data_IF_951869138583
#
_entry.id   IF_951869138583
#
_cell.length_a   1.000
_cell.length_b   1.000
_cell.length_c   1.000
_cell.angle_alpha   90.00
_cell.angle_beta   90.00
_cell.angle_gamma   90.00
#
_symmetry.space_group_name_H-M   'P 1'
#
loop_
_entity.id
_entity.type
_entity.pdbx_description
1 polymer ?
#
# COMPACT_ATOMS: atom_id res chain seq x y z
N UNK A 1 -21.25 -12.15 -25.00
CA UNK A 1 -21.93 -13.37 -24.40
C UNK A 1 -22.59 -12.94 -23.33
N UNK A 2 -22.47 -12.84 -22.06
CA UNK A 2 -22.78 -12.23 -21.10
C UNK A 2 -23.93 -10.64 -21.11
N UNK A 3 -23.36 -9.92 -22.21
CA UNK A 3 -23.74 -8.51 -22.69
C UNK A 3 -24.80 -9.19 -23.27
N UNK A 4 -25.23 -9.54 -23.93
CA UNK A 4 -25.86 -9.54 -25.24
C UNK A 4 -27.58 -10.56 -24.05
N UNK A 5 -27.30 -11.20 -23.40
CA UNK A 5 -28.56 -11.51 -22.53
C UNK A 5 -29.04 -10.62 -21.43
N UNK A 6 -28.06 -9.74 -20.97
CA UNK A 6 -27.96 -8.68 -20.01
C UNK A 6 -29.25 -7.49 -20.90
N UNK A 7 -28.69 -7.10 -22.15
CA UNK A 7 -29.75 -6.30 -23.36
C UNK A 7 -31.08 -6.88 -23.37
N UNK A 8 -31.21 -8.28 -23.64
CA UNK A 8 -32.35 -8.73 -24.26
C UNK A 8 -33.39 -8.90 -22.84
N UNK A 9 -33.39 -8.27 -22.02
CA UNK A 9 -33.76 -8.78 -20.67
C UNK A 9 -34.11 -7.58 -20.00
N UNK A 10 -33.73 -6.53 -20.40
CA UNK A 10 -33.82 -5.15 -20.17
C UNK A 10 -34.98 -4.64 -21.60
N UNK A 11 -34.52 -5.12 -22.65
CA UNK A 11 -35.43 -4.40 -23.48
C UNK A 11 -36.97 -5.11 -23.41
N UNK A 12 -37.08 -6.51 -22.55
CA UNK A 12 -38.66 -7.56 -22.38
C UNK A 12 -39.19 -6.31 -21.06
N UNK A 13 -38.48 -5.54 -20.37
CA UNK A 13 -39.08 -4.67 -19.03
C UNK A 13 -39.13 -4.05 -19.55
N UNK A 14 -39.04 -3.10 -20.90
CA UNK A 14 -39.17 -1.72 -21.62
C UNK A 14 -40.62 -2.18 -21.98
N UNK A 15 -40.79 -2.78 -22.57
CA UNK A 15 -41.54 -3.57 -23.75
C UNK A 15 -42.83 -3.30 -22.36
N UNK A 16 -42.63 -4.67 -21.65
CA UNK A 16 -43.71 -4.51 -20.66
C UNK A 16 -44.36 -3.69 -20.48
N UNK A 17 -43.25 -2.08 -19.63
CA UNK A 17 -44.03 -1.08 -19.56
C UNK A 17 -44.54 -0.34 -20.36
N UNK A 18 -43.95 -0.44 -21.34
CA UNK A 18 -45.16 0.19 -22.51
C UNK A 18 -46.42 -0.11 -22.59
N UNK A 19 -46.81 -1.79 -22.38
CA UNK A 19 -47.97 -2.25 -22.80
C UNK A 19 -48.63 -1.53 -21.24
N UNK A 20 -48.44 -1.68 -19.89
CA UNK A 20 -48.72 -1.54 -18.93
C UNK A 20 -49.08 0.44 -19.05
N UNK A 21 -48.15 1.02 -19.51
CA UNK A 21 -48.74 2.50 -19.67
C UNK A 21 -49.94 2.12 -20.85
N UNK A 22 -49.91 1.77 -21.82
CA UNK A 22 -51.40 1.33 -22.66
C UNK A 22 -52.55 1.44 -22.27
N UNK A 23 -52.29 0.81 -21.48
CA UNK A 23 -53.80 -0.12 -20.32
C UNK A 23 -54.01 1.05 -19.50
N UNK A 24 -53.40 1.89 -18.52
CA UNK A 24 -53.62 2.81 -17.98
C UNK A 24 -54.48 3.91 -18.66
N UNK A 25 -53.84 4.19 -19.90
CA UNK A 25 -54.46 5.48 -20.70
C UNK A 25 -54.94 5.40 -22.14
N UNK A 26 -56.28 4.26 -21.93
CA UNK A 26 -56.63 3.92 -23.47
C UNK A 26 -57.37 5.06 -24.19
N UNK A 27 -58.04 6.29 -23.72
CA UNK A 27 -58.37 7.31 -24.04
C UNK A 27 -57.74 8.69 -24.60
N UNK A 28 -56.57 8.51 -24.76
CA UNK A 28 -55.59 9.94 -25.30
C UNK A 28 -55.17 9.39 -26.63
N UNK A 29 -55.96 9.09 -28.06
CA UNK A 29 -56.12 9.30 -29.04
C UNK A 29 -57.35 9.75 -29.84
N UNK A 30 -57.56 10.78 -29.92
CA UNK A 30 -58.36 11.54 -30.84
C UNK A 30 -58.77 13.16 -30.78
N UNK A 31 -58.51 13.38 -31.27
CA UNK A 31 -59.19 15.15 -31.92
C UNK A 31 -58.11 16.45 -30.80
N UNK A 32 -57.41 17.23 -31.21
CA UNK A 32 -57.66 18.56 -33.11
C UNK A 32 -59.41 18.49 -33.09
N UNK A 33 -59.49 19.74 -32.25
CA UNK A 33 -60.43 20.45 -32.81
C UNK A 33 -59.92 22.20 -32.34
N UNK A 34 -59.05 22.88 -33.49
CA UNK A 34 -59.31 24.21 -33.35
C UNK A 34 -60.90 24.87 -34.50
N UNK A 35 -60.70 25.94 -33.63
CA UNK A 35 -61.66 26.40 -34.99
C UNK A 35 -63.77 26.64 -34.17
N UNK A 36 -63.88 27.67 -33.48
CA UNK A 36 -64.62 28.42 -34.06
C UNK A 36 -65.46 29.17 -32.84
N UNK A 37 -65.74 30.37 -33.05
CA UNK A 37 -67.04 31.56 -32.84
C UNK A 37 -66.58 31.83 -31.05
N UNK A 38 -66.43 33.37 -31.21
CA UNK A 38 -66.58 34.61 -31.47
C UNK A 38 -68.34 34.91 -31.11
N UNK A 39 -68.55 36.04 -30.34
CA UNK A 39 -69.67 36.90 -30.56
C UNK A 39 -70.86 36.55 -29.75
N UNK A 40 -70.95 36.74 -28.42
CA UNK A 40 -72.64 37.80 -28.41
C UNK A 40 -72.77 38.23 -26.99
N UNK A 41 -72.50 39.25 -26.88
CA UNK A 41 -73.25 40.53 -26.19
C UNK A 41 -74.10 41.34 -26.63
N UNK A 42 -75.34 41.61 -26.32
CA UNK A 42 -75.97 42.23 -24.87
C UNK A 42 -77.23 41.95 -25.18
N UNK A 43 -78.56 41.75 -23.95
CA UNK A 43 -79.52 42.55 -23.74
C UNK A 43 -79.75 42.85 -22.18
N UNK A 44 -79.48 43.74 -21.46
CA UNK A 44 -80.69 45.02 -21.66
C UNK A 44 -82.11 43.98 -20.73
N UNK A 45 -82.15 44.56 -19.59
CA UNK A 45 -82.87 45.72 -19.15
C UNK A 45 -84.12 45.34 -19.13
N UNK A 46 -85.17 44.77 -18.17
CA UNK A 46 -86.71 45.33 -18.24
C UNK A 46 -86.80 45.85 -16.55
N UNK A 47 -86.74 47.12 -16.79
CA UNK A 47 -87.48 48.46 -16.07
C UNK A 47 -89.08 47.69 -16.22
N UNK A 48 -89.77 47.05 -15.42
CA UNK A 48 -91.18 47.02 -15.05
C UNK A 48 -91.32 48.58 -14.30
N UNK A 49 -92.23 49.03 -15.17
CA UNK A 49 -92.77 50.37 -14.44
C UNK A 49 -93.97 50.04 -14.37
N UNK A 50 -94.27 50.20 -12.83
CA UNK A 50 -95.32 49.84 -11.96
C UNK A 50 -96.23 51.05 -12.54
N UNK A 51 -97.28 50.99 -13.47
CA UNK A 51 -98.12 52.25 -13.45
C UNK A 51 -99.11 52.69 -12.46
N UNK A 52 -99.26 54.05 -12.04
CA UNK A 52 -100.27 54.14 -11.60
C UNK A 52 -101.66 54.43 -11.67
N UNK A 53 -102.33 53.39 -10.61
CA UNK A 53 -103.93 53.62 -11.32
C UNK A 53 -103.62 54.31 -10.69
N UNK A 54 -105.07 55.38 -11.49
CA UNK A 54 -105.72 56.76 -10.39
C UNK A 54 -106.94 56.07 -9.30
N UNK A 55 -106.76 56.27 -8.55
CA UNK A 55 -107.97 56.67 -7.18
C UNK A 55 -109.04 57.40 -7.69
N UNK A 56 -110.59 56.87 -8.14
CA UNK A 56 -111.42 57.37 -7.75
C UNK A 56 -112.97 56.15 -8.07
N UNK A 57 -113.23 55.87 -7.07
CA UNK A 57 -114.61 55.80 -6.77
C UNK A 57 -115.70 55.47 -5.87
N UNK A 58 -116.19 56.48 -5.50
CA UNK A 58 -116.92 57.13 -4.54
C UNK A 58 -118.23 56.58 -5.11
N UNK A 59 -119.18 55.87 -4.04
CA UNK A 59 -120.59 56.04 -4.32
C UNK A 59 -121.15 54.70 -3.41
N UNK A 60 -121.71 55.13 -2.07
CA UNK A 60 -122.54 54.73 -0.64
C UNK A 60 -123.05 53.27 -1.04
N UNK A 61 -123.13 52.50 -0.42
CA UNK A 61 -124.24 51.31 0.24
C UNK A 61 -125.12 50.63 -0.69
N UNK A 62 -125.05 49.10 -0.38
CA UNK A 62 -125.62 48.69 1.04
C UNK A 62 -125.25 47.50 2.03
N UNK A 63 -124.91 47.85 3.19
CA UNK A 63 -124.50 46.68 4.26
C UNK A 63 -125.15 45.40 4.09
N UNK A 64 -124.04 44.21 3.67
CA UNK A 64 -124.89 43.26 4.53
C UNK A 64 -124.07 42.19 3.80
N UNK A 65 -123.71 42.30 2.64
CA UNK A 65 -123.48 41.09 1.27
C UNK A 65 -121.31 41.59 1.49
N UNK A 66 -121.01 43.09 1.62
CA UNK A 66 -120.05 43.26 1.36
C UNK A 66 -118.80 42.73 2.59
N UNK A 67 -119.19 42.72 3.68
CA UNK A 67 -118.44 41.95 4.39
C UNK A 67 -118.30 40.60 4.62
N UNK A 68 -118.81 39.79 3.77
CA UNK A 68 -118.25 38.08 3.45
C UNK A 68 -117.60 38.47 1.70
N UNK A 69 -117.96 39.01 1.04
CA UNK A 69 -116.82 39.13 -0.13
C UNK A 69 -115.37 39.88 0.57
N UNK A 70 -115.69 41.09 1.19
CA UNK A 70 -114.72 41.67 1.71
C UNK A 70 -113.61 40.49 2.85
N UNK A 71 -114.43 39.86 3.44
CA UNK A 71 -113.53 38.48 4.18
C UNK A 71 -112.84 37.66 3.33
N UNK A 72 -113.45 37.18 2.32
CA UNK A 72 -112.87 35.94 1.61
C UNK A 72 -111.61 36.73 0.57
N UNK A 73 -111.76 38.30 0.61
CA UNK A 73 -110.56 38.77 -0.54
C UNK A 73 -109.71 39.05 0.60
N UNK A 74 -109.97 39.08 1.78
CA UNK A 74 -108.63 39.16 2.93
C UNK A 74 -107.87 38.25 3.04
N UNK A 75 -108.78 36.63 3.12
CA UNK A 75 -108.00 35.47 3.15
C UNK A 75 -107.35 35.09 1.66
N UNK A 76 -107.69 35.46 0.65
CA UNK A 76 -107.19 35.32 -0.60
C UNK A 76 -105.93 36.49 -0.46
N UNK A 77 -105.81 37.36 -0.18
CA UNK A 77 -104.51 38.30 0.34
C UNK A 77 -103.53 37.93 0.95
N UNK A 78 -104.24 37.34 2.23
CA UNK A 78 -103.32 36.88 3.21
C UNK A 78 -102.81 35.46 2.62
N UNK A 79 -102.97 34.54 2.15
CA UNK A 79 -102.31 33.13 1.04
C UNK A 79 -101.63 33.58 -0.01
N UNK A 80 -102.23 34.88 -0.54
CA UNK A 80 -100.94 35.55 -1.76
C UNK A 80 -99.84 35.85 -1.13
N UNK A 81 -100.28 36.66 0.24
CA UNK A 81 -99.09 36.78 0.86
C UNK A 81 -97.93 36.11 1.17
N UNK A 82 -98.45 35.13 2.01
CA UNK A 82 -97.98 33.86 2.74
C UNK A 82 -97.03 32.88 1.35
N UNK A 83 -97.88 33.32 0.46
CA UNK A 83 -97.16 32.72 -0.79
C UNK A 83 -95.92 33.49 -1.18
N UNK A 84 -95.96 34.67 -1.28
CA UNK A 84 -94.98 35.56 -1.65
C UNK A 84 -93.66 35.94 -0.78
N UNK A 85 -94.01 35.50 0.43
CA UNK A 85 -93.22 35.81 1.90
C UNK A 85 -92.35 34.38 1.24
N UNK A 86 -92.86 33.09 0.86
CA UNK A 86 -92.32 31.52 0.57
C UNK A 86 -91.28 31.92 -0.16
N UNK A 87 -91.86 32.25 -1.50
CA UNK A 87 -91.24 32.75 -2.90
C UNK A 87 -90.17 33.35 -2.43
N UNK A 88 -89.81 34.68 -1.62
CA UNK A 88 -88.79 35.44 -1.39
C UNK A 88 -87.78 34.98 -0.72
N UNK A 89 -88.29 34.22 0.45
CA UNK A 89 -87.23 33.31 1.08
C UNK A 89 -86.38 32.16 -0.41
N UNK A 90 -87.38 31.28 -1.18
CA UNK A 90 -87.02 30.95 -1.90
C UNK A 90 -85.75 31.45 -2.75
N UNK A 91 -85.93 32.25 -2.68
CA UNK A 91 -85.51 33.37 -4.00
C UNK A 91 -84.04 33.73 -3.18
N UNK A 92 -83.75 34.19 -2.09
CA UNK A 92 -83.25 35.10 -1.34
C UNK A 92 -82.11 33.37 -0.73
N UNK A 93 -82.68 31.95 -0.82
CA UNK A 93 -81.59 31.05 -0.77
C UNK A 93 -81.11 30.84 -1.82
N UNK A 94 -81.74 30.79 -3.50
CA UNK A 94 -81.19 30.51 -4.58
C UNK A 94 -79.85 31.22 -4.64
N UNK A 95 -79.85 32.82 -3.84
CA UNK A 95 -79.28 33.71 -4.68
C UNK A 95 -77.88 33.54 -3.73
N UNK A 96 -78.24 33.12 -2.53
CA UNK A 96 -76.71 32.44 -1.56
C UNK A 96 -76.15 31.14 -2.19
N UNK A 97 -77.30 30.36 -2.91
CA UNK A 97 -76.10 29.19 -3.36
C UNK A 97 -75.58 29.74 -4.58
N UNK A 98 -75.70 30.85 -5.53
CA UNK A 98 -75.11 31.37 -6.47
C UNK A 98 -74.13 32.13 -6.06
N UNK A 99 -74.36 33.06 -5.14
CA UNK A 99 -72.67 33.78 -4.03
C UNK A 99 -71.84 32.63 -4.05
N UNK A 100 -72.40 31.39 -3.34
CA UNK A 100 -71.52 30.15 -3.16
C UNK A 100 -70.73 29.84 -4.25
N UNK A 101 -71.26 29.60 -4.93
CA UNK A 101 -70.63 28.95 -6.51
C UNK A 101 -70.09 29.47 -7.12
N UNK A 102 -70.35 30.93 -7.35
CA UNK A 102 -69.35 31.96 -7.52
C UNK A 102 -67.75 31.70 -7.13
N UNK A 103 -68.07 32.29 -5.65
CA UNK A 103 -66.93 31.86 -4.97
C UNK A 103 -66.07 30.56 -5.07
N UNK A 104 -66.38 29.54 -4.87
CA UNK A 104 -66.13 28.41 -5.68
C UNK A 104 -65.68 28.01 -6.51
N UNK A 105 -66.15 28.50 -7.87
CA UNK A 105 -65.97 29.36 -9.11
C UNK A 105 -64.23 29.80 -9.11
N UNK A 106 -64.27 30.93 -8.33
CA UNK A 106 -63.14 31.82 -8.00
C UNK A 106 -61.91 31.00 -7.53
N UNK A 107 -61.98 30.22 -6.85
CA UNK A 107 -61.10 29.41 -5.73
C UNK A 107 -60.67 28.98 -6.68
N UNK A 108 -61.35 27.78 -7.62
CA UNK A 108 -61.23 26.63 -8.92
C UNK A 108 -60.10 27.87 -9.29
N UNK A 109 -60.40 28.54 -10.02
CA UNK A 109 -59.48 29.43 -11.26
C UNK A 109 -58.04 29.77 -10.91
N UNK A 110 -58.30 30.23 -9.58
CA UNK A 110 -57.27 30.81 -8.53
C UNK A 110 -56.07 29.55 -8.74
N UNK A 111 -56.60 28.17 -8.10
CA UNK A 111 -55.90 26.96 -8.20
C UNK A 111 -55.54 26.77 -9.07
N UNK A 112 -56.51 26.45 -10.53
CA UNK A 112 -56.07 26.30 -11.40
C UNK A 112 -54.43 27.26 -12.65
N UNK A 113 -54.38 28.42 -12.10
CA UNK A 113 -53.67 29.15 -12.62
C UNK A 113 -52.08 29.05 -11.50
N UNK A 114 -52.52 28.91 -10.28
CA UNK A 114 -51.32 28.22 -9.33
C UNK A 114 -50.42 26.93 -9.68
N UNK A 115 -51.69 25.75 -10.43
CA UNK A 115 -51.23 24.75 -10.69
C UNK A 115 -50.29 24.76 -12.12
N UNK A 116 -50.94 25.55 -12.87
CA UNK A 116 -50.45 25.97 -14.43
C UNK A 116 -49.12 26.65 -14.23
N UNK A 117 -48.44 27.54 -12.88
CA UNK A 117 -47.43 28.16 -12.90
C UNK A 117 -46.14 26.96 -12.19
N UNK A 118 -46.90 26.21 -11.16
CA UNK A 118 -46.48 25.46 -11.17
C UNK A 118 -45.72 24.27 -11.51
N UNK A 119 -46.68 23.59 -13.26
CA UNK A 119 -46.08 22.92 -14.23
C UNK A 119 -45.10 23.77 -15.01
N UNK A 120 -45.37 24.70 -15.53
CA UNK A 120 -44.03 25.59 -16.09
C UNK A 120 -42.73 25.49 -15.56
N UNK A 121 -42.72 25.76 -14.02
CA UNK A 121 -41.48 25.69 -13.26
C UNK A 121 -40.95 24.46 -13.18
N UNK A 122 -41.73 22.93 -13.05
CA UNK A 122 -40.99 21.92 -13.05
C UNK A 122 -40.80 21.60 -14.72
N UNK A 123 -41.37 22.04 -15.53
CA UNK A 123 -40.80 21.88 -16.81
C UNK A 123 -40.04 22.45 -17.13
N UNK A 124 -39.13 23.54 -17.01
CA UNK A 124 -38.00 24.35 -16.90
C UNK A 124 -37.08 23.19 -16.03
N UNK A 125 -37.44 23.02 -15.40
CA UNK A 125 -35.73 22.11 -14.34
C UNK A 125 -35.97 20.71 -14.83
N UNK A 126 -37.05 20.41 -15.59
CA UNK A 126 -36.47 18.59 -16.42
C UNK A 126 -35.50 19.48 -17.47
N UNK A 127 -36.09 20.60 -18.24
CA UNK A 127 -35.11 20.61 -19.15
C UNK A 127 -33.91 20.75 -19.07
N UNK A 128 -33.57 21.66 -17.84
CA UNK A 128 -32.40 21.69 -17.39
C UNK A 128 -31.55 20.33 -16.99
N UNK A 129 -32.47 19.68 -16.15
CA UNK A 129 -31.98 18.15 -15.89
C UNK A 129 -31.16 17.25 -16.93
N UNK A 130 -32.13 17.46 -18.19
CA UNK A 130 -31.73 17.10 -19.35
C UNK A 130 -30.63 17.36 -20.17
N UNK A 131 -30.12 18.44 -19.93
CA UNK A 131 -28.87 19.33 -20.61
C UNK A 131 -27.88 18.80 -19.52
N UNK A 132 -28.38 19.19 -18.51
CA UNK A 132 -27.03 18.14 -17.29
C UNK A 132 -26.57 16.60 -17.85
N UNK A 133 -27.66 16.02 -17.80
CA UNK A 133 -27.65 14.88 -17.82
C UNK A 133 -26.82 14.37 -19.69
N UNK A 134 -27.05 14.80 -20.48
CA UNK A 134 -26.62 14.84 -21.99
C UNK A 134 -25.39 15.16 -21.98
N UNK A 135 -25.02 16.27 -21.07
CA UNK A 135 -23.22 16.67 -20.92
C UNK A 135 -22.56 16.14 -19.83
N UNK A 136 -22.79 15.25 -18.87
CA UNK A 136 -22.47 14.28 -18.40
C UNK A 136 -22.25 12.75 -19.17
N UNK A 137 -23.39 12.54 -20.19
CA UNK A 137 -22.84 11.47 -21.04
C UNK A 137 -21.84 11.52 -22.05
N UNK A 138 -22.17 12.84 -22.28
CA UNK A 138 -20.55 12.94 -23.44
C UNK A 138 -19.36 13.52 -22.80
N UNK A 139 -19.22 13.35 -21.58
CA UNK A 139 -18.01 13.58 -20.60
C UNK A 139 -17.76 11.79 -20.54
N UNK A 140 -18.66 11.43 -19.76
CA UNK A 140 -18.77 9.81 -19.76
C UNK A 140 -18.07 8.86 -20.97
N UNK A 141 -18.48 9.82 -22.24
CA UNK A 141 -17.86 8.92 -23.56
C UNK A 141 -16.35 9.55 -23.60
N UNK A 142 -15.97 10.80 -23.49
CA UNK A 142 -14.76 10.94 -23.39
C UNK A 142 -13.91 10.35 -22.79
N UNK A 143 -14.21 10.33 -21.13
CA UNK A 143 -13.75 9.43 -20.40
C UNK A 143 -12.92 8.04 -20.79
N UNK A 144 -14.19 7.59 -21.00
CA UNK A 144 -13.99 5.96 -21.89
C UNK A 144 -12.78 5.51 -23.53
N UNK A 145 -13.16 6.91 -23.67
CA UNK A 145 -12.09 6.64 -25.17
C UNK A 145 -10.51 6.95 -24.34
N UNK A 146 -10.36 7.88 -23.62
CA UNK A 146 -9.16 8.11 -23.20
C UNK A 146 -8.54 7.09 -22.08
N UNK A 147 -9.83 6.20 -21.61
CA UNK A 147 -9.08 5.04 -21.01
C UNK A 147 -8.70 3.91 -21.65
N UNK A 148 -9.38 3.80 -23.04
CA UNK A 148 -9.43 2.80 -24.11
C UNK A 148 -7.41 3.13 -24.70
N UNK A 149 -7.27 4.51 -24.61
CA UNK A 149 -5.78 5.30 -25.04
C UNK A 149 -4.79 4.97 -24.10
N UNK A 150 -5.50 5.08 -23.10
CA UNK A 150 -4.34 4.47 -21.91
C UNK A 150 -3.96 3.07 -21.68
N UNK A 151 -4.94 2.35 -21.73
CA UNK A 151 -4.75 1.08 -21.93
C UNK A 151 -3.72 0.76 -23.38
N UNK A 152 -3.83 1.34 -24.04
CA UNK A 152 -3.29 0.78 -25.16
C UNK A 152 -1.98 1.18 -25.02
N UNK A 153 -1.73 2.39 -24.38
CA UNK A 153 -0.43 2.50 -24.33
C UNK A 153 0.14 1.68 -23.21
N UNK A 154 -0.10 1.26 -21.83
CA UNK A 154 0.32 0.35 -21.10
C UNK A 154 0.77 -1.01 -21.84
N UNK A 155 -0.25 -1.59 -22.41
CA UNK A 155 0.00 -3.09 -23.20
C UNK A 155 1.08 -2.87 -24.29
N UNK A 156 1.77 -1.29 -24.85
CA UNK A 156 2.74 -0.84 -26.01
C UNK A 156 4.01 -1.31 -25.01
N UNK A 157 4.10 -0.56 -23.70
CA UNK A 157 4.83 -0.32 -22.61
C UNK A 157 5.24 -1.49 -21.42
N UNK A 158 4.17 -2.39 -21.75
CA UNK A 158 4.27 -3.23 -20.84
C UNK A 158 5.07 -4.47 -21.89
N UNK A 159 5.06 -4.63 -23.21
CA UNK A 159 5.88 -5.01 -24.25
C UNK A 159 7.16 -4.72 -24.38
N UNK A 160 7.22 -3.52 -24.29
CA UNK A 160 8.47 -3.15 -24.61
C UNK A 160 9.59 -3.61 -23.48
N UNK A 161 8.58 -3.59 -22.02
CA UNK A 161 9.61 -3.76 -20.49
C UNK A 161 10.00 -5.43 -21.03
N UNK A 162 8.86 -6.05 -21.45
CA UNK A 162 8.60 -7.55 -21.49
C UNK A 162 10.01 -8.00 -22.11
N UNK A 163 10.42 -7.20 -23.23
CA UNK A 163 11.53 -7.32 -24.13
C UNK A 163 12.46 -6.97 -23.70
N UNK A 164 13.05 -6.25 -22.84
CA UNK A 164 14.21 -5.58 -22.47
C UNK A 164 14.66 -6.60 -21.24
N UNK A 165 13.76 -6.66 -20.33
CA UNK A 165 13.77 -8.07 -19.52
C UNK A 165 14.41 -9.10 -20.35
N UNK A 166 14.10 -9.70 -21.00
CA UNK A 166 14.72 -10.74 -22.14
C UNK A 166 15.78 -10.37 -22.41
N UNK A 167 16.36 -9.19 -22.92
CA UNK A 167 17.82 -9.33 -23.49
C UNK A 167 18.84 -9.36 -22.24
N UNK A 168 17.93 -8.39 -20.77
CA UNK A 168 19.45 -8.45 -19.53
C UNK A 168 19.09 -9.85 -18.89
N UNK A 169 18.20 -10.63 -19.65
CA UNK A 169 18.58 -12.04 -19.09
C UNK A 169 19.55 -12.68 -19.68
N UNK A 170 19.49 -12.58 -20.81
CA UNK A 170 20.43 -13.29 -22.37
C UNK A 170 21.50 -13.17 -21.56
N UNK A 171 21.89 -11.20 -21.85
CA UNK A 171 22.93 -11.08 -21.77
C UNK A 171 24.26 -11.37 -20.66
N UNK A 172 22.72 -11.66 -19.31
CA UNK A 172 23.33 -11.80 -17.75
C UNK A 172 23.68 -13.70 -17.61
N UNK A 173 22.86 -14.46 -18.46
CA UNK A 173 23.51 -15.77 -19.03
C UNK A 173 24.31 -16.08 -19.50
N UNK A 174 24.68 -15.38 -20.90
CA UNK A 174 25.84 -15.64 -21.13
C UNK A 174 27.12 -14.67 -20.47
N UNK A 175 27.11 -13.89 -19.75
CA UNK A 175 27.94 -13.68 -18.74
C UNK A 175 28.24 -14.40 -17.55
N UNK A 176 27.63 -15.16 -16.58
CA UNK A 176 27.45 -16.27 -16.34
C UNK A 176 27.78 -17.48 -16.76
N UNK A 177 27.94 -18.23 -17.92
CA UNK A 177 28.63 -19.13 -18.48
C UNK A 177 29.98 -18.27 -19.05
N UNK A 178 30.32 -17.63 -19.00
CA UNK A 178 31.73 -17.49 -19.51
C UNK A 178 32.44 -17.26 -18.38
N UNK A 179 31.89 -16.70 -16.82
CA UNK A 179 32.63 -17.48 -15.59
C UNK A 179 32.57 -18.60 -15.18
N UNK A 180 31.89 -19.08 -15.60
CA UNK A 180 31.57 -20.60 -15.15
C UNK A 180 32.42 -21.31 -15.51
N UNK A 181 33.11 -20.76 -17.27
CA UNK A 181 34.07 -21.73 -18.31
C UNK A 181 35.64 -21.21 -17.50
N UNK A 182 35.40 -19.89 -17.19
CA UNK A 182 36.92 -19.36 -16.01
C UNK A 182 37.19 -19.84 -14.96
N UNK A 183 36.19 -20.28 -13.90
CA UNK A 183 36.04 -21.15 -13.00
C UNK A 183 36.58 -22.43 -13.31
N UNK A 184 36.02 -23.03 -14.06
CA UNK A 184 36.52 -24.64 -14.50
C UNK A 184 37.90 -24.41 -14.89
N UNK A 185 37.91 -24.14 -16.11
CA UNK A 185 39.86 -23.92 -15.95
C UNK A 185 40.82 -23.56 -15.31
N UNK A 186 40.36 -22.59 -13.88
CA UNK A 186 41.22 -22.35 -12.68
C UNK A 186 41.02 -23.67 -11.73
N UNK A 187 39.71 -24.21 -11.99
CA UNK A 187 39.90 -25.90 -10.78
C UNK A 187 40.46 -26.78 -11.86
N UNK A 188 40.59 -26.92 -12.98
CA UNK A 188 41.96 -27.38 -13.92
C UNK A 188 42.93 -27.56 -12.87
N UNK A 189 43.74 -25.95 -13.53
CA UNK A 189 44.56 -25.56 -13.23
C UNK A 189 45.27 -26.52 -11.40
N UNK A 190 44.38 -26.14 -10.27
CA UNK A 190 44.62 -26.49 -9.36
C UNK A 190 44.56 -28.09 -8.86
N UNK A 191 43.84 -28.60 -9.60
CA UNK A 191 44.00 -30.17 -9.92
C UNK A 191 45.52 -30.48 -10.66
N UNK A 192 46.12 -29.85 -11.21
CA UNK A 192 47.72 -30.74 -11.95
C UNK A 192 48.30 -29.53 -10.63
N UNK A 193 48.63 -28.47 -10.26
CA UNK A 193 49.17 -28.28 -9.07
C UNK A 193 49.31 -29.03 -7.75
N UNK A 194 47.93 -29.43 -7.67
CA UNK A 194 47.90 -30.36 -6.84
C UNK A 194 48.47 -32.08 -6.88
N UNK A 195 48.37 -32.53 -7.91
CA UNK A 195 49.73 -33.68 -8.76
C UNK A 195 51.01 -33.35 -8.37
N UNK A 196 51.07 -32.25 -8.61
CA UNK A 196 52.99 -31.91 -8.83
C UNK A 196 53.35 -31.77 -7.33
N UNK A 197 52.26 -31.22 -6.84
CA UNK A 197 52.64 -31.34 -4.67
C UNK A 197 52.57 -33.09 -4.18
N UNK A 198 51.97 -33.52 -4.77
CA UNK A 198 51.79 -35.13 -4.35
C UNK A 198 53.04 -35.76 -4.85
N UNK A 199 53.36 -35.09 -5.92
CA UNK A 199 54.90 -35.94 -6.55
C UNK A 199 55.74 -35.25 -5.84
N UNK A 200 56.21 -33.76 -5.46
CA UNK A 200 57.00 -33.23 -4.80
C UNK A 200 56.91 -33.88 -3.11
N UNK A 201 55.85 -34.25 -2.05
CA UNK A 201 55.77 -34.90 -1.13
C UNK A 201 56.29 -36.00 -0.98
N UNK A 202 55.85 -36.73 -1.93
CA UNK A 202 56.77 -38.11 -2.42
C UNK A 202 58.42 -38.14 -2.77
N UNK A 203 58.76 -37.04 -3.51
CA UNK A 203 60.35 -37.65 -3.41
C UNK A 203 60.68 -36.85 -2.39
N UNK A 204 60.06 -36.46 -1.71
CA UNK A 204 60.88 -35.47 -0.12
C UNK A 204 60.56 -36.58 0.86
N UNK A 205 59.59 -37.50 0.44
CA UNK A 205 59.73 -38.60 1.32
C UNK A 205 61.07 -39.96 1.21
N UNK A 206 61.08 -39.98 -0.11
CA UNK A 206 62.21 -40.77 -0.76
C UNK A 206 63.55 -40.25 -0.25
N UNK A 207 64.10 -38.92 -0.77
CA UNK A 207 65.44 -38.45 0.09
C UNK A 207 65.73 -38.41 1.76
N UNK A 208 64.02 -38.15 2.62
CA UNK A 208 64.77 -38.61 3.94
C UNK A 208 64.95 -39.64 4.40
N UNK A 209 64.07 -40.69 3.39
CA UNK A 209 64.00 -42.01 3.60
C UNK A 209 66.17 -42.34 3.82
N UNK A 210 66.39 -41.96 2.54
CA UNK A 210 67.99 -42.36 2.19
C UNK A 210 68.74 -41.61 2.57
N UNK A 211 68.42 -40.15 3.47
CA UNK A 211 68.94 -39.57 4.60
C UNK A 211 69.39 -40.44 5.83
N UNK A 212 68.25 -41.07 6.58
CA UNK A 212 68.62 -41.52 7.48
C UNK A 212 68.90 -43.02 7.33
N UNK A 213 68.98 -43.60 5.83
CA UNK A 213 69.84 -44.48 5.83
C UNK A 213 71.60 -44.34 5.71
N UNK A 214 71.82 -43.16 4.81
CA UNK A 214 73.24 -42.71 4.77
C UNK A 214 73.12 -42.47 6.53
N UNK A 215 72.90 -41.97 7.43
CA UNK A 215 73.11 -41.42 8.38
C UNK A 215 73.29 -42.95 9.52
N UNK A 216 72.73 -43.47 8.82
CA UNK A 216 72.59 -45.30 9.74
C UNK A 216 74.29 -45.50 9.39
N UNK A 217 74.71 -45.20 8.13
CA UNK A 217 76.23 -45.94 7.86
C UNK A 217 77.21 -45.24 8.48
N UNK A 218 76.81 -43.76 8.04
CA UNK A 218 77.87 -42.93 8.65
C UNK A 218 78.25 -43.56 10.25
N UNK A 219 77.11 -43.07 11.10
CA UNK A 219 77.04 -43.78 12.52
C UNK A 219 78.46 -45.23 13.10
N UNK A 220 77.99 -46.38 11.57
CA UNK A 220 78.22 -47.30 11.85
C UNK A 220 80.05 -47.34 11.27
N UNK A 221 79.80 -46.30 10.43
CA UNK A 221 81.78 -46.29 10.30
C UNK A 221 82.33 -45.21 11.04
N UNK A 222 82.06 -44.37 11.88
CA UNK A 222 82.16 -43.38 13.17
C UNK A 222 82.46 -44.43 14.05
N UNK A 223 81.82 -45.57 14.48
CA UNK A 223 82.06 -46.17 15.72
C UNK A 223 82.80 -47.62 15.01
N UNK A 224 82.93 -48.16 13.72
CA UNK A 224 84.22 -48.88 13.28
C UNK A 224 85.26 -47.91 13.79
N UNK A 225 85.31 -46.67 13.35
CA UNK A 225 87.11 -45.95 13.10
C UNK A 225 87.27 -45.68 14.77
N UNK A 226 86.43 -45.61 15.43
CA UNK A 226 86.50 -45.22 17.10
C UNK A 226 87.22 -46.51 17.60
N UNK A 227 86.45 -47.82 16.93
CA UNK A 227 87.32 -48.88 17.52
C UNK A 227 88.63 -49.01 17.13
N UNK A 228 89.13 -48.70 15.72
CA UNK A 228 90.25 -49.25 15.10
C UNK A 228 91.32 -47.98 16.02
N UNK A 229 90.91 -46.82 16.10
CA UNK A 229 91.56 -45.92 16.97
C UNK A 229 92.20 -46.24 18.06
N UNK A 230 90.88 -46.77 18.90
CA UNK A 230 91.25 -47.57 20.13
C UNK A 230 92.52 -48.70 20.20
N UNK A 231 92.04 -49.62 18.86
CA UNK A 231 93.28 -50.64 18.68
C UNK A 231 94.45 -50.25 17.97
N UNK A 232 94.43 -49.32 17.61
CA UNK A 232 95.96 -48.41 16.97
C UNK A 232 96.45 -47.64 18.56
N UNK A 233 95.97 -47.50 19.32
CA UNK A 233 96.43 -46.71 20.87
C UNK A 233 96.72 -47.41 21.52
N UNK A 234 96.37 -49.00 21.63
CA UNK A 234 96.82 -50.01 22.30
C UNK A 234 97.72 -50.71 21.66
N UNK A 235 97.95 -51.20 19.89
CA UNK A 235 99.20 -51.25 19.65
C UNK A 235 100.54 -50.35 20.28
N UNK A 236 100.10 -49.20 20.13
CA UNK A 236 101.06 -47.96 20.27
C UNK A 236 101.70 -48.09 21.51
N UNK A 237 100.50 -48.27 22.47
CA UNK A 237 101.09 -48.37 23.77
C UNK A 237 101.70 -49.50 23.85
N UNK A 238 101.84 -51.08 23.48
CA UNK A 238 102.14 -52.24 23.53
C UNK A 238 103.95 -51.61 23.00
N UNK A 239 104.03 -51.08 21.80
CA UNK A 239 105.37 -50.47 20.74
C UNK A 239 106.30 -49.97 21.90
N UNK A 240 105.41 -48.71 22.35
CA UNK A 240 106.25 -47.74 23.31
C UNK A 240 106.73 -49.07 24.24
N UNK A 241 105.50 -49.60 25.17
CA UNK A 241 106.84 -50.74 26.15
C UNK A 241 107.47 -51.57 25.85
N UNK A 242 107.29 -51.92 24.22
CA UNK A 242 108.43 -52.72 23.92
C UNK A 242 109.57 -52.01 23.61
N UNK A 243 109.61 -51.03 23.34
CA UNK A 243 110.57 -49.64 22.93
C UNK A 243 111.43 -49.30 24.33
N UNK A 244 110.49 -49.50 25.89
CA UNK A 244 111.20 -49.17 26.84
C UNK A 244 112.06 -50.32 27.45
N UNK A 245 111.54 -51.59 27.20
CA UNK A 245 111.89 -52.74 27.32
C UNK A 245 113.67 -53.20 26.33
N UNK A 246 113.50 -52.54 25.10
CA UNK A 246 114.25 -52.92 24.38
C UNK A 246 115.57 -51.47 24.48
N UNK A 247 115.57 -50.55 25.18
CA UNK A 247 115.94 -49.65 26.09
C UNK A 247 116.92 -50.05 27.09
N UNK A 248 116.30 -50.91 27.87
CA UNK A 248 116.73 -51.62 29.29
C UNK A 248 118.17 -52.66 28.42
N UNK A 249 118.29 -53.04 27.45
CA UNK A 249 119.39 -54.03 27.22
C UNK A 249 120.08 -53.30 26.14
N UNK A 250 120.42 -51.93 25.88
CA UNK A 250 121.11 -51.18 24.90
C UNK A 250 121.93 -49.84 25.32
N UNK A 251 123.03 -50.24 25.84
CA UNK A 251 123.61 -48.18 26.19
C UNK A 251 124.40 -47.89 25.03
N UNK A 252 124.09 -46.63 24.40
CA UNK A 252 124.74 -45.46 23.85
C UNK A 252 124.17 -46.18 22.57
N UNK A 253 122.77 -44.77 22.64
CA UNK A 253 122.95 -43.80 21.01
C UNK A 253 121.91 -42.77 21.26
N UNK A 254 122.52 -41.61 21.30
CA UNK A 254 121.87 -40.53 21.62
C UNK A 254 121.62 -39.82 19.83
N UNK A 255 120.15 -39.82 19.56
CA UNK A 255 119.40 -38.90 18.07
C UNK A 255 118.65 -38.34 18.40
N UNK A 256 118.47 -37.13 18.48
CA UNK A 256 117.79 -36.44 18.49
C UNK A 256 116.69 -36.52 17.52
N UNK A 257 115.41 -36.44 17.16
CA UNK A 257 114.92 -36.38 16.17
C UNK A 257 113.63 -35.37 16.51
N UNK A 258 113.34 -34.13 15.74
CA UNK A 258 112.52 -33.14 15.84
C UNK A 258 111.18 -33.74 15.60
N UNK A 259 110.07 -33.44 16.53
CA UNK A 259 108.50 -33.82 15.93
C UNK A 259 108.30 -32.50 15.80
N UNK A 260 108.31 -31.34 15.04
CA UNK A 260 106.93 -30.15 15.16
C UNK A 260 105.91 -29.89 15.34
N UNK A 261 105.66 -28.66 16.07
CA UNK A 261 104.59 -28.86 16.27
C UNK A 261 103.25 -28.69 15.13
N UNK A 262 102.62 -29.61 15.46
CA UNK A 262 101.07 -29.46 14.86
C UNK A 262 99.88 -28.73 15.48
N UNK A 263 99.96 -27.87 14.99
CA UNK A 263 99.09 -26.89 15.22
C UNK A 263 97.71 -27.33 15.18
N UNK A 264 96.76 -27.54 16.37
CA UNK A 264 95.21 -27.89 16.08
C UNK A 264 94.60 -26.46 15.17
N UNK A 265 94.26 -25.98 14.23
CA UNK A 265 93.41 -24.96 14.02
C UNK A 265 91.93 -25.72 14.30
N UNK A 266 91.44 -25.10 15.62
CA UNK A 266 89.84 -24.71 15.77
C UNK A 266 89.48 -23.25 14.93
N UNK A 267 89.64 -23.73 13.74
CA UNK A 267 88.27 -22.72 12.96
C UNK A 267 87.89 -23.72 12.70
N UNK A 268 86.50 -23.32 12.86
CA UNK A 268 84.62 -23.36 11.95
C UNK A 268 84.09 -24.14 13.69
N UNK A 269 84.19 -23.32 14.45
CA UNK A 269 82.81 -22.82 15.45
C UNK A 269 82.50 -21.48 15.63
N UNK A 270 82.51 -20.86 14.85
CA UNK A 270 81.56 -19.73 14.63
C UNK A 270 80.94 -19.14 13.39
N UNK A 271 79.67 -20.00 13.02
CA UNK A 271 78.62 -19.79 12.47
C UNK A 271 77.14 -19.57 12.88
N UNK A 272 76.84 -19.92 14.06
CA UNK A 272 75.83 -19.92 15.15
C UNK A 272 75.34 -18.43 15.97
N UNK A 273 75.82 -17.94 15.61
CA UNK A 273 75.05 -16.44 16.10
C UNK A 273 74.67 -15.15 15.25
N UNK A 274 74.01 -15.12 14.35
CA UNK A 274 73.77 -14.07 13.57
C UNK A 274 72.53 -14.59 12.84
N UNK A 275 71.21 -14.01 13.37
CA UNK A 275 70.06 -14.36 12.30
C UNK A 275 70.41 -13.76 11.49
N UNK A 276 70.24 -14.56 9.87
CA UNK A 276 70.14 -14.17 8.68
C UNK A 276 69.60 -12.82 8.29
N UNK A 277 69.75 -11.66 7.57
CA UNK A 277 69.04 -10.76 7.20
C UNK A 277 67.21 -10.94 6.61
N UNK A 278 66.81 -12.45 6.09
CA UNK A 278 65.76 -12.92 5.91
C UNK A 278 65.05 -12.92 7.19
N UNK A 279 65.73 -13.41 8.34
CA UNK A 279 65.04 -13.83 9.93
C UNK A 279 64.31 -12.04 10.38
N UNK A 280 65.13 -11.16 10.08
CA UNK A 280 64.83 -9.87 10.63
C UNK A 280 63.85 -9.33 9.56
N UNK A 281 63.87 -9.76 8.03
CA UNK A 281 62.45 -9.18 6.92
C UNK A 281 61.56 -10.05 7.48
N UNK A 282 61.28 -11.24 7.60
CA UNK A 282 60.43 -11.85 8.52
C UNK A 282 59.81 -11.59 9.14
N UNK A 283 60.19 -11.27 10.51
CA UNK A 283 59.86 -10.60 11.66
C UNK A 283 59.46 -9.40 11.64
N UNK A 284 59.71 -8.09 10.69
CA UNK A 284 59.14 -7.38 10.15
C UNK A 284 58.12 -7.23 9.27
N UNK A 285 57.69 -8.28 8.62
CA UNK A 285 56.66 -8.47 7.92
C UNK A 285 54.95 -9.06 9.11
N UNK A 286 55.37 -10.09 9.85
CA UNK A 286 55.09 -10.63 11.13
C UNK A 286 54.55 -9.14 11.94
N UNK A 287 55.59 -8.50 12.67
CA UNK A 287 54.98 -7.09 12.99
C UNK A 287 53.70 -5.96 12.26
N UNK A 288 54.15 -6.30 10.71
CA UNK A 288 52.87 -5.42 10.28
C UNK A 288 51.79 -5.90 10.25
N UNK A 289 52.12 -7.35 9.94
CA UNK A 289 50.29 -8.14 9.88
C UNK A 289 49.49 -7.81 11.34
N UNK A 290 50.51 -8.08 12.12
CA UNK A 290 50.18 -8.30 13.59
C UNK A 290 49.25 -6.57 14.30
N UNK A 291 49.90 -5.42 13.50
CA UNK A 291 49.19 -3.97 13.13
C UNK A 291 48.09 -4.15 12.65
N UNK A 292 48.13 -4.68 11.33
CA UNK A 292 47.09 -4.79 10.52
C UNK A 292 45.92 -5.56 11.02
N UNK A 293 45.99 -6.57 11.52
CA UNK A 293 45.18 -7.31 12.88
C UNK A 293 44.42 -6.40 13.78
N UNK A 294 45.53 -5.66 14.88
CA UNK A 294 45.17 -5.07 15.94
C UNK A 294 44.15 -3.95 15.42
N UNK A 295 44.80 -3.15 14.02
CA UNK A 295 43.34 -1.81 13.60
C UNK A 295 42.10 -2.75 13.33
N UNK A 296 42.22 -3.51 12.57
CA UNK A 296 41.13 -4.46 11.84
C UNK A 296 40.38 -4.73 13.30
N UNK A 297 40.50 -5.42 14.27
CA UNK A 297 40.00 -5.73 15.37
C UNK A 297 38.95 -3.93 16.07
N UNK A 298 39.55 -3.03 16.28
CA UNK A 298 39.46 -1.84 16.91
C UNK A 298 38.36 -1.36 15.77
N UNK A 299 38.26 -1.96 14.82
CA UNK A 299 37.37 -0.95 13.75
C UNK A 299 35.80 -1.79 13.57
N UNK A 300 35.59 -1.85 14.63
CA UNK A 300 33.80 -2.53 14.55
C UNK A 300 33.24 -0.86 14.87
N UNK A 301 31.96 -0.66 13.64
CA UNK A 301 31.34 0.48 14.04
C UNK A 301 30.29 -0.03 15.00
N UNK A 302 30.79 0.80 16.22
CA UNK A 302 29.77 1.14 16.99
C UNK A 302 28.24 1.53 16.48
N UNK A 303 27.66 -0.03 16.71
CA UNK A 303 26.31 -0.28 16.19
C UNK A 303 25.61 0.56 17.35
N UNK A 304 24.78 1.79 16.85
CA UNK A 304 24.14 2.44 17.65
C UNK A 304 22.98 1.92 18.54
N UNK A 305 23.39 1.62 19.98
CA UNK A 305 22.91 0.64 20.89
C UNK A 305 21.28 1.17 21.00
N UNK A 306 21.05 2.56 20.35
CA UNK A 306 19.24 2.93 20.36
C UNK A 306 18.71 1.53 19.84
N UNK A 307 18.86 1.04 18.39
CA UNK A 307 18.16 -0.24 17.70
C UNK A 307 17.32 -1.36 18.58
N UNK A 308 18.56 -2.18 19.25
CA UNK A 308 17.78 -3.46 20.00
C UNK A 308 16.95 -2.87 20.95
N UNK A 309 17.17 -1.25 22.25
CA UNK A 309 16.59 -1.38 23.20
C UNK A 309 15.40 -0.98 22.95
N UNK A 310 15.15 -0.25 21.27
CA UNK A 310 14.21 0.16 21.11
C UNK A 310 12.89 -1.10 20.45
N UNK A 311 13.80 -2.19 19.74
CA UNK A 311 13.05 -2.94 19.34
C UNK A 311 12.63 -4.23 20.81
N UNK A 312 13.29 -4.13 21.83
CA UNK A 312 13.15 -4.86 23.26
C UNK A 312 11.90 -3.68 23.65
N UNK A 313 11.82 -2.62 23.42
CA UNK A 313 10.55 -1.78 24.03
C UNK A 313 9.33 -2.28 23.19
N UNK A 314 9.20 -2.17 21.85
CA UNK A 314 8.38 -2.44 20.61
C UNK A 314 7.87 -3.99 21.19
N UNK A 315 8.42 -4.92 21.26
CA UNK A 315 8.26 -6.00 21.69
C UNK A 315 7.75 -6.65 23.01
N UNK A 316 7.84 -5.57 24.17
CA UNK A 316 7.98 -5.87 25.27
C UNK A 316 8.47 -6.55 25.50
N UNK A 317 9.98 -6.85 25.69
CA UNK A 317 10.89 -7.86 25.68
C UNK A 317 12.14 -7.29 26.63
N UNK A 318 12.62 -8.49 27.67
CA UNK A 318 13.29 -7.99 29.00
C UNK A 318 14.78 -7.70 28.54
N UNK A 319 14.91 -9.07 27.42
CA UNK A 319 15.88 -9.46 27.35
C UNK A 319 16.01 -10.16 25.74
N UNK A 320 16.96 -10.03 24.96
CA UNK A 320 17.47 -10.82 23.61
C UNK A 320 16.37 -11.84 23.46
N UNK A 321 16.61 -13.08 24.25
CA UNK A 321 15.90 -14.42 24.25
C UNK A 321 14.66 -14.27 24.20
N UNK A 322 13.81 -13.39 24.72
CA UNK A 322 12.23 -13.19 24.73
C UNK A 322 12.30 -12.38 23.91
N UNK A 323 12.73 -11.66 23.31
CA UNK A 323 12.51 -10.58 21.97
C UNK A 323 12.58 -11.51 20.33
N UNK A 324 13.69 -12.48 20.66
CA UNK A 324 13.57 -13.18 19.33
C UNK A 324 12.42 -14.90 19.33
N UNK A 325 12.03 -15.10 20.74
CA UNK A 325 10.53 -15.82 21.17
C UNK A 325 9.05 -15.19 20.29
N UNK A 326 9.28 -13.34 20.78
CA UNK A 326 8.10 -13.01 20.33
C UNK A 326 8.02 -12.64 18.79
N UNK A 327 9.66 -12.27 18.13
CA UNK A 327 9.57 -12.11 16.73
C UNK A 327 8.97 -13.06 15.44
N UNK A 328 9.57 -14.83 16.27
CA UNK A 328 8.98 -15.53 15.89
C UNK A 328 8.28 -16.14 16.08
N UNK A 329 7.24 -15.42 16.88
CA UNK A 329 5.96 -16.09 17.50
C UNK A 329 5.22 -15.12 16.09
N UNK A 330 5.13 -13.86 16.38
CA UNK A 330 4.61 -13.04 15.28
C UNK A 330 4.78 -13.29 13.99
N UNK A 331 6.06 -13.74 13.54
CA UNK A 331 6.36 -14.35 12.37
C UNK A 331 5.34 -15.48 11.65
N UNK A 332 5.28 -16.48 12.75
CA UNK A 332 4.43 -17.90 12.75
C UNK A 332 3.14 -17.37 12.84
N UNK A 333 2.42 -16.66 13.53
CA UNK A 333 1.46 -16.16 13.37
C UNK A 333 0.60 -15.21 12.18
N UNK A 334 1.57 -14.62 11.62
CA UNK A 334 1.22 -13.69 10.49
C UNK A 334 1.37 -14.13 9.36
N UNK A 335 2.04 -15.51 9.12
CA UNK A 335 2.21 -16.16 7.79
C UNK A 335 1.72 -17.10 7.79
N UNK A 336 1.31 -18.00 8.88
CA UNK A 336 -0.54 -18.60 8.76
C UNK A 336 -1.36 -17.58 8.59
N UNK A 337 -1.89 -16.43 8.64
CA UNK A 337 -2.68 -15.86 8.58
C UNK A 337 -2.83 -14.72 7.42
N UNK A 338 -2.96 -15.60 5.91
CA UNK A 338 -3.26 -14.74 4.61
C UNK A 338 -4.00 -13.17 5.05
N UNK A 339 -4.93 -13.31 6.05
CA UNK A 339 -5.29 -11.70 6.00
C UNK A 339 -4.55 -10.70 6.81
N UNK A 340 -3.61 -10.70 7.60
CA UNK A 340 -2.01 -10.04 7.81
C UNK A 340 -0.87 -9.75 6.36
N UNK A 341 -0.86 -10.33 5.86
CA UNK A 341 -0.01 -10.29 4.68
C UNK A 341 -0.41 -8.79 3.84
N UNK A 342 -1.85 -9.03 3.40
CA UNK A 342 -2.91 -8.28 2.42
C UNK A 342 -2.84 -7.14 3.95
N UNK A 343 -3.12 -7.20 5.16
CA UNK A 343 -2.93 -5.61 5.82
C UNK A 343 -1.84 -4.94 5.97
N UNK A 344 -0.53 -5.69 6.10
CA UNK A 344 0.66 -5.15 5.82
C UNK A 344 0.99 -4.46 4.60
N UNK A 345 0.67 -5.19 3.33
CA UNK A 345 0.55 -4.45 2.07
C UNK A 345 -0.41 -3.52 2.20
N UNK A 346 -1.87 -3.11 2.33
CA UNK A 346 -2.36 -2.04 2.68
C UNK A 346 -1.30 -0.77 3.26
N UNK A 347 -1.03 -1.13 4.79
CA UNK A 347 -0.97 -0.08 5.25
C UNK A 347 0.23 0.61 4.53
N UNK A 348 1.74 -0.19 4.06
CA UNK A 348 2.81 0.21 2.79
C UNK A 348 1.93 0.72 2.09
N UNK A 349 0.74 0.60 1.77
CA UNK A 349 0.14 1.65 0.53
C UNK A 349 -0.38 2.48 0.82
N UNK A 350 -0.90 2.61 1.65
CA UNK A 350 -1.51 3.99 2.95
C UNK A 350 -0.26 4.69 3.37
N UNK A 351 0.80 4.16 3.96
CA UNK A 351 1.67 5.35 3.93
C UNK A 351 2.64 5.88 2.93
N UNK A 352 2.57 5.00 2.11
CA UNK A 352 2.95 5.69 0.42
C UNK A 352 2.02 7.18 -0.15
N UNK A 353 0.81 6.17 -0.07
CA UNK A 353 0.16 7.08 -0.47
C UNK A 353 -0.11 8.83 0.63
N UNK A 354 0.20 8.47 1.99
CA UNK A 354 0.35 9.37 2.45
C UNK A 354 1.18 10.21 2.57
N UNK A 355 2.38 9.59 1.69
CA UNK A 355 3.85 10.46 1.54
C UNK A 355 3.72 11.05 0.55
N UNK A 356 3.21 11.29 -0.52
CA UNK A 356 2.86 11.12 -1.99
C UNK A 356 2.51 12.98 -1.50
N UNK A 357 2.90 14.16 -1.09
CA UNK A 357 2.84 15.08 -0.78
C UNK A 357 3.95 15.82 0.18
N UNK A 358 4.80 15.00 0.80
CA UNK A 358 6.10 15.58 1.39
C UNK A 358 7.10 14.90 1.30
N UNK A 359 6.94 13.70 1.10
CA UNK A 359 8.43 13.03 1.24
C UNK A 359 9.38 11.68 -0.32
N UNK A 360 10.57 12.37 -0.63
CA UNK A 360 10.92 12.09 -1.65
C UNK A 360 11.03 10.46 -1.39
N UNK A 361 11.17 9.48 -2.66
CA UNK A 361 10.74 8.34 -2.79
C UNK A 361 11.45 6.98 -2.40
N UNK A 362 12.18 6.83 -1.39
CA UNK A 362 12.87 6.05 -0.84
C UNK A 362 12.47 6.11 0.64
N UNK A 363 11.55 5.65 1.30
CA UNK A 363 10.90 5.41 2.78
C UNK A 363 11.61 4.19 3.03
N UNK A 364 12.47 3.92 3.70
CA UNK A 364 13.08 2.84 4.33
C UNK A 364 11.50 1.91 4.85
N UNK A 365 11.82 0.64 5.50
CA UNK A 365 10.68 0.25 6.13
C UNK A 365 10.65 0.72 7.40
N UNK A 366 11.87 1.41 8.17
CA UNK A 366 12.18 1.77 9.49
C UNK A 366 11.85 2.50 9.74
N UNK A 367 11.36 3.75 8.77
CA UNK A 367 10.55 4.91 8.58
C UNK A 367 9.36 4.95 8.57
N UNK A 368 8.76 4.22 7.67
CA UNK A 368 7.28 3.67 8.19
C UNK A 368 7.31 3.18 8.97
N UNK A 369 7.39 2.33 9.93
CA UNK A 369 7.49 2.00 11.19
C UNK A 369 7.11 3.28 12.49
N UNK A 370 8.45 4.02 12.42
CA UNK A 370 8.79 5.29 13.61
C UNK A 370 7.29 6.16 12.56
N UNK A 371 6.62 6.37 11.26
CA UNK A 371 5.69 7.37 11.03
C UNK A 371 4.36 6.66 11.67
N UNK A 372 4.17 5.04 11.60
CA UNK A 372 2.95 4.54 12.02
C UNK A 372 2.67 4.85 13.70
N UNK A 373 4.46 4.27 14.35
CA UNK A 373 4.30 4.65 15.81
C UNK A 373 3.91 5.78 16.45
N UNK A 374 4.46 6.95 15.38
CA UNK A 374 4.23 8.39 15.57
C UNK A 374 2.50 8.58 16.27
N UNK A 375 2.06 7.89 14.61
CA UNK A 375 0.72 8.66 14.18
C UNK A 375 -0.59 8.09 15.64
N UNK A 376 0.09 6.31 15.90
CA UNK A 376 -0.79 5.83 17.07
C UNK A 376 -0.53 6.36 18.17
N UNK A 377 0.69 6.80 18.38
CA UNK A 377 1.07 7.60 19.87
C UNK A 377 0.26 8.78 20.44
N UNK A 378 0.12 9.47 19.07
CA UNK A 378 -0.53 10.79 18.83
C UNK A 378 -2.11 10.84 18.71
N UNK A 379 -2.73 9.66 18.22
CA UNK A 379 -3.65 8.77 18.01
C UNK A 379 -4.39 8.55 19.60
N UNK A 380 -3.53 8.14 20.47
CA UNK A 380 -3.48 7.28 21.79
C UNK A 380 -3.79 8.87 22.89
N UNK A 381 -2.52 9.48 22.59
CA UNK A 381 -2.59 11.17 23.70
C UNK A 381 -4.22 12.03 22.99
N UNK A 382 -4.11 11.65 21.84
CA UNK A 382 -5.80 12.52 21.39
C UNK A 382 -7.15 11.66 22.53
N UNK A 383 -7.28 10.33 22.38
CA UNK A 383 -8.09 9.55 23.11
C UNK A 383 -8.30 9.74 24.91
N UNK A 384 -6.68 10.47 25.01
CA UNK A 384 -6.60 10.93 26.55
C UNK A 384 -6.99 12.17 26.57
N UNK A 385 -6.79 13.20 25.79
CA UNK A 385 -6.71 14.97 26.47
C UNK A 385 -8.26 15.53 24.87
N UNK A 386 -8.92 15.57 26.27
CA UNK A 386 -9.67 16.55 25.67
C UNK A 386 -9.06 17.99 24.79
N UNK A 387 -8.36 18.25 24.77
CA UNK A 387 -7.63 19.57 23.92
C UNK A 387 -8.05 19.55 22.36
N UNK A 388 -8.83 20.53 22.33
CA UNK A 388 -8.96 21.19 20.84
C UNK A 388 -7.97 21.60 20.33
N UNK A 389 -6.59 21.83 20.68
CA UNK A 389 -5.82 22.42 20.39
C UNK A 389 -4.73 21.53 19.31
N UNK A 390 -4.45 20.14 20.16
CA UNK A 390 -4.42 19.05 19.23
C UNK A 390 -4.84 18.53 18.38
N UNK A 391 -5.94 18.20 18.03
CA UNK A 391 -7.46 18.82 16.83
C UNK A 391 -7.01 19.40 15.66
N UNK A 392 -6.54 20.64 15.92
CA UNK A 392 -6.35 21.61 14.85
C UNK A 392 -4.44 21.17 13.96
N UNK A 393 -3.67 20.87 15.30
CA UNK A 393 -2.87 20.40 14.89
C UNK A 393 -2.43 19.28 13.74
N UNK A 394 -3.79 18.24 13.98
CA UNK A 394 -4.07 17.28 13.24
C UNK A 394 -4.35 17.44 11.96
N UNK A 395 -5.35 18.51 11.67
CA UNK A 395 -5.57 19.26 10.62
C UNK A 395 -4.85 19.41 9.80
N UNK A 396 -3.83 20.48 10.65
CA UNK A 396 -2.52 20.62 10.25
C UNK A 396 -1.49 20.00 8.87
N UNK A 397 -1.65 18.62 9.98
CA UNK A 397 -0.67 17.59 9.50
C UNK A 397 -1.14 17.22 8.52
N UNK A 398 -2.39 16.69 8.13
CA UNK A 398 -3.47 16.65 7.26
C UNK A 398 -4.10 17.20 6.14
N UNK A 399 -3.90 19.02 6.18
CA UNK A 399 -4.03 19.75 6.02
C UNK A 399 -5.94 20.31 5.23
N UNK A 400 -6.63 19.71 6.65
CA UNK A 400 -8.06 19.40 6.30
C UNK A 400 -8.02 20.83 7.17
N UNK A 401 -9.50 21.27 6.39
CA UNK A 401 -9.71 22.39 6.90
C UNK A 401 -10.45 22.71 7.55
N UNK A 402 -10.83 21.92 8.41
CA UNK A 402 -11.67 21.46 9.91
C UNK A 402 -11.45 20.11 10.63
N UNK A 403 -11.64 20.14 11.83
CA UNK A 403 -11.83 19.10 12.88
C UNK A 403 -13.36 18.44 12.27
N UNK A 404 -14.27 18.97 11.62
CA UNK A 404 -15.64 17.66 10.69
C UNK A 404 -14.61 17.30 9.75
N UNK A 405 -13.99 17.55 9.19
CA UNK A 405 -13.15 17.11 7.83
C UNK A 405 -12.57 15.54 8.15
N UNK A 406 -11.71 15.91 9.52
CA UNK A 406 -11.36 14.87 10.23
C UNK A 406 -11.79 13.89 10.76
N UNK A 407 -13.12 13.84 11.28
CA UNK A 407 -14.11 12.98 11.35
C UNK A 407 -14.14 12.58 10.57
N UNK A 408 -14.54 12.82 9.30
CA UNK A 408 -15.72 12.47 8.07
C UNK A 408 -14.56 11.41 7.17
N UNK A 409 -12.89 11.72 7.79
CA UNK A 409 -11.88 11.01 7.34
C UNK A 409 -11.67 9.64 7.76
N UNK A 410 -11.58 10.14 8.79
CA UNK A 410 -11.83 8.72 10.02
C UNK A 410 -12.54 7.62 9.96
N UNK A 411 -13.85 8.38 9.62
CA UNK A 411 -15.25 7.87 9.52
C UNK A 411 -14.81 6.73 8.36
N UNK A 412 -14.88 7.34 6.95
CA UNK A 412 -14.58 6.99 6.00
C UNK A 412 -13.52 5.72 5.60
N UNK A 413 -11.91 5.83 6.58
CA UNK A 413 -11.25 4.89 6.98
C UNK A 413 -11.82 4.19 7.88
N UNK A 414 -12.54 4.15 8.64
CA UNK A 414 -13.47 3.21 9.56
C UNK A 414 -14.27 2.44 8.26
N UNK A 415 -15.22 3.15 7.59
CA UNK A 415 -15.87 2.05 6.70
C UNK A 415 -15.49 1.18 6.02
N UNK A 416 -14.00 1.69 5.40
CA UNK A 416 -13.56 1.06 4.38
C UNK A 416 -12.83 0.29 5.17
N UNK A 417 -12.35 -0.21 6.47
CA UNK A 417 -11.83 -0.88 6.88
C UNK A 417 -13.13 -2.05 7.82
N UNK A 418 -14.18 -1.76 8.18
CA UNK A 418 -14.98 -2.35 8.78
C UNK A 418 -15.88 -3.30 7.45
N UNK A 419 -16.16 -2.63 6.03
CA UNK A 419 -16.11 -3.76 4.86
C UNK A 419 -15.26 -4.70 4.65
N UNK A 420 -14.11 -5.21 4.95
CA UNK A 420 -12.97 -5.86 5.00
C UNK A 420 -13.34 -7.08 6.28
N UNK A 421 -13.82 -6.98 7.19
CA UNK A 421 -13.81 -8.18 8.44
C UNK A 421 -15.23 -8.80 7.77
#
# INVERSE_FOLDING_TARGET
>A
MEEDLTNSRIEREIEQIRIALKEINPHNCSASMADSLADSQPQEGIEIEINKIPSNFSSKLPDLQQTSEQWELNILLESEREKNANLEQRLAHKDKLLEDLSALQNDLYSTIEDLQSKEAKLLKEVEKFKLKFEAAEIESFKFKETVKIRNNQIAKLNKIIEYKIGELIEEKCEKCGLKEQEIQKTLEKLQENEEVVQNYEKENWEIKQDYEELRKNFNFYQEKSFKLQEELDHANSKLVELSIKSQTHSKKSSLKIDTGNIEFRNSDIEYLASPSSEIKELQSQIRLLEEKVSRSLQSTPKTDVNGASELFRILGASNEKSAIKRVLYLESHHQKNKKYCKFYKRIIELIQRCSETALSKDISCKSAWKLLTRLLEEFMTLKKSTDLSILNKLCEIFKLKSPGELIDYAKNIQLRLEGIL
#
